data_IF_710769028906
#
_entry.id   IF_710769028906
#
_cell.length_a   1.000
_cell.length_b   1.000
_cell.length_c   1.000
_cell.angle_alpha   90.00
_cell.angle_beta   90.00
_cell.angle_gamma   90.00
#
_symmetry.space_group_name_H-M   'P 1'
#
loop_
_entity.id
_entity.type
_entity.pdbx_description
1 polymer ?
#
# COMPACT_ATOMS: atom_id res chain seq x y z
N UNK A 1 -16.46 -4.29 4.48
CA UNK A 1 -15.51 -3.60 3.50
C UNK A 1 -13.87 -3.72 4.20
N UNK A 2 -13.04 -4.04 3.59
CA UNK A 2 -11.77 -3.80 3.68
C UNK A 2 -10.81 -3.11 3.03
N UNK A 3 -10.31 -1.67 3.35
CA UNK A 3 -9.35 -1.05 2.23
C UNK A 3 -7.83 -0.96 2.51
N UNK A 4 -6.99 -1.29 1.98
CA UNK A 4 -5.59 -1.49 1.83
C UNK A 4 -4.95 -0.08 1.34
N UNK A 5 -3.98 -0.03 2.46
CA UNK A 5 -2.90 0.99 2.10
C UNK A 5 -1.76 -0.08 1.71
N UNK A 6 -1.45 -0.13 0.29
CA UNK A 6 0.07 -0.71 0.01
C UNK A 6 1.22 -0.17 -0.83
N UNK A 7 1.69 -0.73 -1.55
CA UNK A 7 3.12 0.08 -2.08
C UNK A 7 4.45 -0.61 -1.99
N UNK A 8 5.31 -0.42 -2.89
CA UNK A 8 7.09 -0.75 -2.35
C UNK A 8 7.25 -0.54 -0.86
N UNK A 9 7.79 -0.97 -0.53
CA UNK A 9 8.53 -1.22 0.88
C UNK A 9 9.39 0.58 0.33
N UNK A 10 9.24 1.38 1.61
CA UNK A 10 10.03 2.73 1.00
C UNK A 10 9.06 3.53 0.55
N UNK A 11 8.07 3.54 0.02
CA UNK A 11 6.53 4.38 -0.57
C UNK A 11 6.25 5.05 0.62
N UNK A 12 6.37 4.96 2.21
CA UNK A 12 6.13 6.09 2.90
C UNK A 12 4.38 5.42 3.49
N UNK A 13 4.22 4.14 3.26
CA UNK A 13 3.08 3.87 3.76
C UNK A 13 2.74 4.01 5.84
N UNK A 14 3.91 3.37 6.20
CA UNK A 14 3.60 3.40 7.71
C UNK A 14 3.73 4.67 8.55
N UNK A 15 4.11 5.66 7.74
CA UNK A 15 4.36 7.11 8.07
C UNK A 15 3.30 7.61 7.77
N UNK A 16 2.45 7.53 6.59
CA UNK A 16 1.31 7.77 6.35
C UNK A 16 -0.19 7.75 7.24
N UNK A 17 -0.14 6.15 7.44
CA UNK A 17 -1.03 5.76 8.46
C UNK A 17 -0.68 6.39 9.87
N UNK A 18 0.47 6.19 10.53
CA UNK A 18 0.72 7.16 11.63
C UNK A 18 -0.03 8.52 11.75
N UNK A 19 -0.05 9.06 10.37
CA UNK A 19 -0.69 10.33 10.59
C UNK A 19 -1.88 10.64 9.99
N UNK A 20 -2.50 9.34 9.82
CA UNK A 20 -4.23 8.83 9.62
C UNK A 20 -4.58 8.66 10.94
N UNK A 21 -4.25 8.02 12.10
CA UNK A 21 -4.09 7.21 13.28
C UNK A 21 -3.99 6.09 13.42
N UNK A 22 -4.36 5.79 14.96
CA UNK A 22 -4.14 4.34 15.28
C UNK A 22 -5.29 2.94 15.00
N UNK A 23 -6.16 3.39 13.78
CA UNK A 23 -7.10 2.75 13.63
C UNK A 23 -6.96 1.41 12.93
N UNK A 24 -5.37 1.51 12.32
CA UNK A 24 -4.61 1.01 11.10
C UNK A 24 -4.63 -0.03 11.50
N UNK A 25 -4.65 -1.58 11.29
CA UNK A 25 -3.87 -2.82 11.21
C UNK A 25 -2.57 -2.96 10.13
N UNK A 26 -1.31 -2.45 11.13
CA UNK A 26 -0.06 -2.73 10.55
C UNK A 26 0.04 -4.58 10.71
N UNK A 27 -0.24 -5.05 9.09
CA UNK A 27 0.09 -6.09 8.82
C UNK A 27 1.57 -7.11 9.33
N UNK A 28 2.46 -5.99 8.87
CA UNK A 28 4.39 -6.57 9.51
C UNK A 28 4.11 -6.70 11.13
N UNK A 29 3.61 -6.18 11.87
CA UNK A 29 3.27 -6.18 12.92
C UNK A 29 2.49 -7.18 13.86
N UNK A 30 0.97 -7.69 12.77
CA UNK A 30 0.60 -9.02 12.83
C UNK A 30 1.29 -10.24 12.45
N UNK A 31 2.23 -10.35 11.30
CA UNK A 31 2.87 -11.38 11.23
C UNK A 31 3.77 -11.77 12.18
N UNK A 32 4.70 -10.75 13.03
CA UNK A 32 5.58 -11.05 13.75
C UNK A 32 4.92 -11.13 14.97
N UNK A 33 4.44 -10.82 15.43
CA UNK A 33 3.43 -11.01 16.86
C UNK A 33 2.58 -12.09 16.79
N UNK A 34 2.31 -12.51 15.63
CA UNK A 34 1.16 -14.07 16.02
C UNK A 34 1.75 -15.36 15.26
N UNK A 35 3.10 -15.00 14.62
CA UNK A 35 4.33 -16.11 14.17
C UNK A 35 3.67 -16.39 12.44
N UNK A 36 2.89 -15.18 11.84
CA UNK A 36 2.30 -16.02 10.56
C UNK A 36 3.39 -15.85 9.23
N UNK A 37 4.37 -16.90 9.80
CA UNK A 37 5.58 -16.97 8.69
C UNK A 37 5.63 -18.34 8.12
N UNK A 38 6.22 -18.89 7.02
CA UNK A 38 6.41 -20.32 6.87
C UNK A 38 8.05 -20.50 7.17
N UNK A 39 8.88 -19.60 6.76
CA UNK A 39 10.21 -19.58 6.91
C UNK A 39 11.01 -18.12 7.12
N UNK A 40 12.30 -17.83 6.83
CA UNK A 40 12.63 -16.83 6.64
C UNK A 40 13.85 -17.02 5.20
N UNK A 41 13.44 -15.96 4.43
CA UNK A 41 14.27 -15.50 3.58
C UNK A 41 15.87 -15.14 4.04
N UNK A 42 16.77 -16.33 4.17
CA UNK A 42 18.33 -15.88 4.52
C UNK A 42 18.92 -14.67 3.59
N UNK A 43 18.72 -14.92 2.19
CA UNK A 43 19.56 -13.92 1.42
C UNK A 43 18.79 -12.72 1.40
N UNK A 44 17.65 -12.69 1.43
CA UNK A 44 16.83 -11.19 1.75
C UNK A 44 16.46 -10.86 3.04
N UNK A 45 17.09 -11.84 4.00
CA UNK A 45 16.59 -11.31 5.34
C UNK A 45 15.45 -10.70 5.96
N UNK A 46 14.28 -11.57 5.34
CA UNK A 46 12.93 -11.23 5.83
C UNK A 46 12.27 -12.53 5.88
N UNK A 47 11.02 -12.31 6.65
CA UNK A 47 9.91 -13.24 7.25
C UNK A 47 9.41 -13.49 5.74
N UNK A 48 9.07 -15.21 5.64
CA UNK A 48 8.34 -14.97 4.53
C UNK A 48 6.64 -15.61 4.59
N UNK A 49 5.91 -14.76 4.94
CA UNK A 49 4.42 -14.51 5.18
C UNK A 49 3.58 -15.75 4.75
N UNK A 50 3.13 -15.84 5.81
CA UNK A 50 1.98 -17.14 5.69
C UNK A 50 0.69 -16.36 5.61
N UNK A 51 0.26 -16.31 4.29
CA UNK A 51 -0.85 -15.78 3.58
C UNK A 51 -1.74 -15.71 3.78
N UNK A 52 -2.07 -17.26 3.75
CA UNK A 52 -4.06 -17.60 4.83
C UNK A 52 -3.62 -17.80 5.68
N UNK A 53 -3.32 -17.65 6.84
CA UNK A 53 -3.06 -17.38 8.09
C UNK A 53 -3.48 -15.75 8.56
N UNK A 54 -2.56 -15.10 7.68
CA UNK A 54 -3.27 -13.87 7.34
C UNK A 54 -4.03 -13.05 7.35
N UNK A 55 -4.93 -13.80 6.14
CA UNK A 55 -5.97 -13.43 5.49
C UNK A 55 -7.22 -13.69 6.75
N UNK A 56 -7.36 -15.27 6.86
CA UNK A 56 -8.17 -15.55 7.97
C UNK A 56 -8.12 -14.79 9.04
N UNK A 57 -6.56 -14.03 9.89
CA UNK A 57 -6.89 -13.13 10.53
C UNK A 57 -7.57 -11.90 10.55
N UNK A 58 -6.77 -11.46 9.57
CA UNK A 58 -7.52 -10.23 8.58
C UNK A 58 -9.59 -10.61 8.75
N UNK A 59 -9.78 -11.60 8.45
CA UNK A 59 -11.55 -12.03 7.63
C UNK A 59 -11.83 -11.43 9.57
N UNK A 60 -11.07 -12.48 10.72
CA UNK A 60 -11.79 -13.03 11.91
C UNK A 60 -11.70 -11.43 13.03
N UNK A 61 -10.96 -10.29 12.46
CA UNK A 61 -10.58 -9.21 13.35
C UNK A 61 -10.85 -7.81 12.75
N UNK A 62 -11.16 -8.06 11.17
CA UNK A 62 -11.80 -6.48 10.52
C UNK A 62 -13.66 -6.46 10.71
N UNK A 63 -13.39 -5.43 11.25
CA UNK A 63 -14.98 -4.43 11.71
C UNK A 63 -15.79 -4.25 10.25
N UNK A 64 -16.87 -3.74 10.43
CA UNK A 64 -17.77 -3.65 9.31
C UNK A 64 -17.13 -2.38 8.46
N UNK A 65 -15.77 -1.92 9.03
CA UNK A 65 -14.89 -0.88 7.81
C UNK A 65 -14.01 -1.06 8.89
N UNK A 66 -12.84 -1.69 8.16
CA UNK A 66 -11.06 -1.76 8.23
C UNK A 66 -10.49 -1.32 7.28
N UNK A 67 -9.16 -0.87 7.84
CA UNK A 67 -8.21 -0.29 7.34
C UNK A 67 -6.85 -1.60 7.48
N UNK A 68 -6.25 -1.94 6.52
CA UNK A 68 -4.75 -2.42 6.81
C UNK A 68 -3.95 -1.77 5.88
N UNK A 69 -2.26 -2.42 6.42
CA UNK A 69 -1.55 -1.63 5.91
C UNK A 69 -0.61 -2.45 5.72
N UNK A 70 0.19 -2.59 4.23
CA UNK A 70 1.35 -3.59 4.47
C UNK A 70 1.49 -3.50 3.07
N UNK A 71 2.75 -3.98 2.50
CA UNK A 71 3.43 -4.04 1.14
C UNK A 71 2.57 -5.70 0.90
N UNK A 72 2.43 -6.21 1.35
CA UNK A 72 1.31 -7.53 1.09
C UNK A 72 -0.23 -7.40 0.99
N UNK A 73 -0.71 -5.83 1.37
CA UNK A 73 -2.11 -5.66 1.88
C UNK A 73 -3.34 -6.26 0.78
N UNK A 74 -2.87 -5.82 -0.38
CA UNK A 74 -3.60 -6.15 -1.89
C UNK A 74 -3.91 -7.33 -1.93
N UNK A 75 -3.19 -8.40 -1.57
CA UNK A 75 -3.38 -9.93 -1.50
C UNK A 75 -4.23 -10.47 -0.81
N UNK A 76 -4.98 -9.91 0.01
CA UNK A 76 -5.65 -10.38 1.50
C UNK A 76 -7.26 -9.76 0.95
N UNK A 77 -7.39 -9.83 -0.52
CA UNK A 77 -9.05 -9.77 -0.86
C UNK A 77 -9.31 -8.56 -0.31
N UNK A 78 -8.84 -7.31 -0.14
CA UNK A 78 -9.59 -5.74 0.46
C UNK A 78 -10.39 -5.38 -0.97
N UNK A 79 -11.59 -4.59 -1.25
CA UNK A 79 -12.27 -4.22 -1.95
C UNK A 79 -11.74 -2.98 -2.75
N UNK A 80 -10.91 -2.00 -1.73
CA UNK A 80 -10.28 -0.95 -2.10
C UNK A 80 -8.71 -0.93 -1.85
N UNK A 81 -8.00 -1.01 -3.01
CA UNK A 81 -6.96 -0.68 -2.75
C UNK A 81 -6.11 1.02 -3.10
N UNK A 82 -5.10 1.74 -1.78
CA UNK A 82 -4.45 2.67 -1.77
C UNK A 82 -3.14 2.25 -2.66
N UNK A 83 -2.73 2.10 -3.54
CA UNK A 83 -1.56 1.99 -3.97
C UNK A 83 -0.41 2.96 -3.68
N UNK A 84 0.80 3.17 -2.96
CA UNK A 84 1.48 4.25 -2.60
C UNK A 84 2.63 4.02 -3.25
N UNK A 85 3.22 5.14 -4.39
CA UNK A 85 4.29 5.14 -5.23
C UNK A 85 5.16 5.67 -5.10
N UNK A 86 6.32 5.95 -5.13
CA UNK A 86 7.50 6.70 -5.33
C UNK A 86 8.61 6.69 -6.37
N UNK A 87 8.69 8.07 -7.16
CA UNK A 87 9.88 7.67 -8.05
C UNK A 87 10.83 6.99 -7.35
N UNK A 88 11.47 6.22 -8.41
CA UNK A 88 12.45 4.94 -8.18
C UNK A 88 13.80 5.78 -7.72
N UNK A 89 14.21 6.84 -7.28
CA UNK A 89 15.42 7.83 -7.31
C UNK A 89 15.20 8.25 -5.74
N UNK A 90 13.79 8.26 -5.56
CA UNK A 90 13.31 8.96 -4.00
C UNK A 90 13.27 7.85 -2.80
N UNK A 91 12.74 6.79 -3.86
CA UNK A 91 12.65 5.14 -3.25
C UNK A 91 14.13 4.67 -2.95
N UNK A 92 15.03 4.58 -3.54
CA UNK A 92 16.34 3.87 -3.31
C UNK A 92 17.39 5.26 -2.76
N UNK A 93 16.79 6.64 -2.55
CA UNK A 93 17.80 7.40 -1.07
C UNK A 93 16.93 6.71 0.41
N UNK A 94 15.72 6.58 0.05
CA UNK A 94 14.57 6.18 0.84
C UNK A 94 15.09 4.97 1.74
N UNK A 95 15.13 3.79 1.09
CA UNK A 95 15.75 2.81 1.65
C UNK A 95 17.39 2.56 1.68
N UNK A 96 17.97 3.45 0.97
CA UNK A 96 19.39 3.51 2.05
C UNK A 96 19.20 3.99 3.45
N UNK A 97 18.38 5.25 3.87
CA UNK A 97 18.44 5.51 4.58
C UNK A 97 17.76 4.50 5.97
N UNK A 98 17.33 3.77 5.28
CA UNK A 98 16.80 2.96 6.73
C UNK A 98 17.54 2.03 6.34
N UNK A 99 18.86 1.72 6.01
CA UNK A 99 19.77 0.60 6.02
C UNK A 99 19.68 -0.41 5.26
N UNK A 100 18.76 -0.44 4.28
CA UNK A 100 19.13 -1.49 3.60
C UNK A 100 19.90 -1.87 2.66
N UNK A 101 20.13 -3.41 2.59
CA UNK A 101 21.36 -3.87 1.93
C UNK A 101 21.17 -3.31 0.05
N UNK A 102 21.98 -3.17 -0.48
CA UNK A 102 22.11 -2.44 -1.80
C UNK A 102 21.44 -3.52 -2.96
N UNK A 103 21.25 -4.94 -2.55
CA UNK A 103 20.42 -6.07 -3.42
C UNK A 103 19.08 -5.16 -3.50
N UNK A 104 18.86 -5.80 -1.81
CA UNK A 104 17.32 -5.53 -1.64
C UNK A 104 16.80 -3.89 -1.87
N UNK A 105 18.00 -2.86 -1.90
CA UNK A 105 17.27 -1.61 -2.36
C UNK A 105 16.87 -1.72 -4.45
N UNK A 106 18.04 -2.40 -4.84
CA UNK A 106 17.47 -2.92 -6.24
C UNK A 106 16.28 -3.56 -6.50
N UNK A 107 15.80 -4.50 -6.04
CA UNK A 107 15.03 -5.20 -6.14
C UNK A 107 13.64 -4.67 -6.00
N UNK A 108 13.41 -3.90 -4.85
CA UNK A 108 12.48 -3.07 -4.67
C UNK A 108 12.52 -1.57 -5.26
N UNK A 109 13.41 -1.21 -5.81
CA UNK A 109 13.63 -0.23 -6.96
C UNK A 109 13.12 -0.78 -8.29
N UNK A 110 13.47 -1.70 -8.58
CA UNK A 110 12.59 -2.29 -9.86
C UNK A 110 11.32 -2.89 -9.83
N UNK A 111 10.85 -3.27 -8.46
CA UNK A 111 9.85 -3.65 -8.67
C UNK A 111 8.72 -1.89 -8.72
N UNK A 112 9.08 -1.29 -8.16
CA UNK A 112 8.37 0.04 -8.31
C UNK A 112 8.13 0.43 -9.68
N UNK A 113 9.70 0.05 -10.84
CA UNK A 113 9.66 0.45 -12.09
C UNK A 113 9.36 0.05 -12.81
N UNK A 114 8.77 -1.16 -12.83
CA UNK A 114 7.69 -2.54 -13.26
C UNK A 114 6.23 -2.53 -12.36
N UNK A 115 5.97 -1.84 -11.85
CA UNK A 115 4.41 -1.76 -11.43
C UNK A 115 3.70 -2.46 -10.40
N UNK A 116 4.81 -3.74 -9.91
CA UNK A 116 4.32 -4.99 -9.89
C UNK A 116 3.25 -5.07 -8.65
N UNK A 117 3.44 -4.06 -7.79
CA UNK A 117 2.25 -4.13 -6.82
C UNK A 117 0.88 -3.21 -7.05
N UNK A 118 1.15 -2.11 -8.42
CA UNK A 118 0.46 -1.97 -8.49
C UNK A 118 -0.68 -2.75 -9.75
N UNK A 119 0.02 -3.27 -10.38
CA UNK A 119 -0.53 -3.92 -11.41
C UNK A 119 -1.54 -5.72 -10.60
N UNK A 120 -0.62 -5.81 -9.75
CA UNK A 120 -1.48 -7.09 -8.47
C UNK A 120 -2.86 -6.86 -8.13
N UNK A 121 -2.69 -5.46 -7.86
CA UNK A 121 -3.40 -4.72 -6.84
C UNK A 121 -4.99 -3.90 -8.00
N UNK A 122 -4.24 -4.42 -9.01
CA UNK A 122 -5.34 -3.96 -9.94
C UNK A 122 -6.49 -5.07 -10.58
N UNK A 123 -5.62 -6.37 -10.57
CA UNK A 123 -6.40 -7.82 -10.94
C UNK A 123 -7.00 -8.19 -9.75
N UNK A 124 -6.20 -8.20 -8.38
CA UNK A 124 -7.19 -8.71 -6.97
C UNK A 124 -8.75 -7.73 -6.63
N UNK A 125 -8.67 -6.46 -6.84
CA UNK A 125 -9.21 -5.46 -6.11
C UNK A 125 -10.41 -4.73 -6.91
N UNK A 126 -11.46 -4.44 -6.60
CA UNK A 126 -12.57 -4.03 -7.01
C UNK A 126 -12.36 -2.20 -7.55
N UNK A 127 -11.57 -1.57 -6.41
CA UNK A 127 -11.25 -0.04 -6.87
C UNK A 127 -10.15 -0.13 -6.77
N UNK A 128 -8.84 1.14 -7.43
CA UNK A 128 -7.71 0.59 -6.90
C UNK A 128 -7.40 2.60 -7.23
N UNK A 129 -6.30 3.02 -6.33
CA UNK A 129 -6.46 4.33 -6.08
C UNK A 129 -4.99 4.63 -6.37
N UNK A 130 -3.46 5.38 -7.24
CA UNK A 130 -2.36 5.60 -7.32
C UNK A 130 -2.25 6.72 -7.12
N UNK A 131 -1.16 6.91 -5.70
CA UNK A 131 -1.43 7.84 -5.06
C UNK A 131 0.55 8.30 -5.00
N UNK A 132 0.78 9.15 -5.87
CA UNK A 132 2.31 9.46 -6.04
C UNK A 132 3.06 9.78 -4.78
N UNK A 133 3.81 9.47 -3.98
CA UNK A 133 4.35 10.47 -2.84
C UNK A 133 5.66 11.18 -2.86
N UNK A 134 5.49 11.02 -4.03
CA UNK A 134 7.72 11.50 -4.36
C UNK A 134 7.75 13.28 -4.19
N UNK A 135 8.70 13.87 -3.46
CA UNK A 135 8.51 14.94 -3.54
C UNK A 135 7.40 15.93 -2.31
N UNK A 136 6.23 15.04 -1.81
CA UNK A 136 5.20 15.79 -0.86
C UNK A 136 6.16 15.36 0.37
N UNK A 137 4.88 16.19 1.78
CA UNK A 137 4.75 16.01 2.74
C UNK A 137 3.98 14.62 3.52
N UNK A 138 4.64 13.96 4.20
CA UNK A 138 3.85 13.17 5.09
C UNK A 138 2.30 13.53 4.85
N UNK A 139 1.78 14.83 5.70
CA UNK A 139 0.76 15.30 6.02
C UNK A 139 0.00 15.69 4.24
N UNK A 140 0.31 15.68 3.58
CA UNK A 140 -0.10 16.50 1.93
C UNK A 140 -0.60 15.02 1.95
N UNK A 141 0.40 13.71 1.42
CA UNK A 141 -0.19 12.68 1.02
C UNK A 141 -1.26 11.91 2.15
N UNK A 142 -1.20 12.02 3.48
CA UNK A 142 -2.33 11.86 4.38
C UNK A 142 -3.67 12.66 4.45
N UNK A 143 -3.51 13.70 4.04
CA UNK A 143 -4.84 14.12 3.37
C UNK A 143 -5.23 13.66 2.21
N UNK A 144 -4.97 13.37 1.12
CA UNK A 144 -5.29 12.90 0.21
C UNK A 144 -5.47 11.24 0.49
N UNK A 145 -4.70 10.35 0.88
CA UNK A 145 -5.34 8.63 1.55
C UNK A 145 -6.62 8.86 2.46
N UNK A 146 -6.95 10.23 3.04
CA UNK A 146 -8.13 10.47 4.05
C UNK A 146 -9.21 11.23 2.85
N UNK A 147 -9.49 11.43 2.25
CA UNK A 147 -10.46 11.82 1.30
C UNK A 147 -10.61 10.98 0.54
N UNK A 148 -9.70 9.96 -0.25
CA UNK A 148 -10.10 8.97 -0.56
C UNK A 148 -11.23 7.94 0.34
N UNK A 149 -10.51 7.68 1.64
CA UNK A 149 -10.80 6.63 2.67
C UNK A 149 -12.65 7.47 3.14
N UNK A 150 -12.65 8.59 3.12
CA UNK A 150 -13.81 9.10 3.96
C UNK A 150 -14.83 8.85 2.43
N UNK A 151 -14.37 9.18 1.29
CA UNK A 151 -15.36 8.89 0.35
C UNK A 151 -15.51 7.52 -0.15
N UNK A 152 -14.58 6.76 0.14
CA UNK A 152 -14.95 4.53 -0.13
C UNK A 152 -15.70 4.71 1.20
N UNK A 153 -15.79 5.08 2.26
CA UNK A 153 -16.87 5.00 3.56
C UNK A 153 -17.92 5.77 3.38
N UNK A 154 -18.20 6.73 3.53
CA UNK A 154 -19.45 7.82 2.93
C UNK A 154 -20.40 8.00 2.08
N UNK A 155 -19.48 7.32 1.39
CA UNK A 155 -20.08 7.80 -0.45
C UNK A 155 -21.15 6.82 -1.07
N UNK A 156 -22.28 6.62 -0.03
CA UNK A 156 -23.46 5.79 -0.47
C UNK A 156 -24.35 7.12 -1.10
N UNK A 157 -24.31 8.10 -0.30
CA UNK A 157 -25.27 9.34 -1.17
C UNK A 157 -24.72 9.70 -2.52
N UNK A 158 -26.05 10.24 -2.82
CA UNK A 158 -25.85 11.15 -4.55
C UNK A 158 -24.77 11.96 -4.50
N UNK A 159 -24.10 12.95 -3.71
CA UNK A 159 -23.39 14.08 -4.00
C UNK A 159 -21.83 13.03 -3.97
N UNK A 160 -21.78 11.99 -3.29
CA UNK A 160 -20.57 11.37 -2.88
C UNK A 160 -20.35 10.61 -4.41
N UNK A 161 -21.40 10.05 -4.98
CA UNK A 161 -21.14 9.57 -6.29
C UNK A 161 -20.26 10.44 -7.24
N UNK A 162 -20.31 11.78 -7.63
CA UNK A 162 -19.50 12.28 -8.12
C UNK A 162 -18.22 12.73 -7.92
N UNK A 163 -17.66 13.26 -6.63
CA UNK A 163 -16.56 12.91 -6.49
C UNK A 163 -16.09 12.03 -6.16
N UNK A 164 -16.55 10.91 -5.59
CA UNK A 164 -16.19 9.32 -6.28
C UNK A 164 -15.46 9.47 -7.81
N UNK A 165 -15.78 9.53 -8.58
CA UNK A 165 -15.77 9.45 -9.68
C UNK A 165 -14.49 10.59 -10.32
N UNK A 166 -14.15 11.50 -9.58
CA UNK A 166 -13.52 12.50 -9.59
C UNK A 166 -12.19 11.94 -9.15
N UNK A 167 -12.31 11.76 -7.81
CA UNK A 167 -11.08 11.06 -7.01
C UNK A 167 -10.64 9.77 -7.77
N UNK A 168 -11.33 9.06 -8.24
CA UNK A 168 -10.93 7.82 -9.11
C UNK A 168 -10.85 7.97 -10.55
N UNK A 169 -10.64 8.87 -10.91
CA UNK A 169 -10.27 9.33 -12.55
C UNK A 169 -8.87 10.37 -11.93
N UNK A 170 -8.47 10.96 -11.17
CA UNK A 170 -7.65 11.53 -10.67
C UNK A 170 -6.34 10.71 -10.15
N UNK A 171 -6.70 9.29 -9.33
CA UNK A 171 -5.90 8.80 -8.94
C UNK A 171 -5.99 7.31 -9.13
N UNK A 172 -6.21 7.38 -11.46
CA UNK A 172 -6.37 5.77 -11.39
C UNK A 172 -5.03 5.47 -11.87
N UNK A 173 -5.46 3.64 -11.90
CA UNK A 173 -3.96 2.91 -12.09
C UNK A 173 -3.06 3.68 -13.31
N UNK A 174 -2.27 3.82 -13.64
CA UNK A 174 -1.28 4.05 -14.77
C UNK A 174 -1.70 5.81 -14.92
N UNK A 175 -1.97 6.84 -13.85
CA UNK A 175 -1.66 8.00 -13.50
C UNK A 175 -0.18 8.47 -13.34
N UNK A 176 0.67 7.39 -12.72
CA UNK A 176 2.03 7.76 -12.52
C UNK A 176 2.89 7.01 -13.62
N UNK A 177 3.95 7.25 -13.79
CA UNK A 177 5.27 6.76 -14.98
C UNK A 177 6.37 6.21 -14.98
N UNK A 178 6.93 5.67 -14.26
CA UNK A 178 8.63 5.29 -14.13
C UNK A 178 9.41 5.00 -15.35
N UNK A 179 8.58 4.57 -16.57
CA UNK A 179 8.71 3.42 -17.49
C UNK A 179 10.15 4.29 -18.32
N UNK A 180 10.58 5.94 -17.89
CA UNK A 180 11.84 6.81 -18.04
C UNK A 180 13.18 5.92 -17.29
N UNK A 181 13.02 5.57 -16.46
CA UNK A 181 13.89 4.60 -15.48
C UNK A 181 14.07 3.29 -15.80
N UNK A 182 13.40 2.90 -16.92
CA UNK A 182 13.81 0.93 -17.13
C UNK A 182 14.83 1.78 -18.50
N UNK A 183 16.56 1.52 -18.17
CA UNK A 183 17.53 1.57 -19.32
C UNK A 183 17.67 -0.05 -19.71
#
# INVERSE_FOLDING_TARGET
MILAITGTPGTGKTSVCKALGNWIMDLNSVIEVQGFYTGIDRERGCLIADLDKLEEYVRHNAKKRSIIEGHLAHLLNPEVAIVLRANPSVLAARLKQKGFPPQKIKENVEAEMLDVILAEAVELCETVYEVDTSGKRVEEVAAVVREIIDIEIEGEEESGSEKKKALVAKYKPGSVDWTRFIT
#
